data_IF_512187588322
#
_entry.id   IF_512187588322
#
_cell.length_a   1.000
_cell.length_b   1.000
_cell.length_c   1.000
_cell.angle_alpha   90.00
_cell.angle_beta   90.00
_cell.angle_gamma   90.00
#
_symmetry.space_group_name_H-M   'P 1'
#
loop_
_entity.id
_entity.type
_entity.pdbx_description
1 polymer ?
#
# COMPACT_ATOMS: atom_id res chain seq x y z
N UNK A 1 -3.00 -10.19 -16.82
CA UNK A 1 -3.26 -8.89 -17.43
C UNK A 1 -2.66 -7.90 -17.86
N UNK A 2 -3.03 -6.88 -19.18
CA UNK A 2 -1.81 -6.56 -19.75
C UNK A 2 -2.79 -4.97 -19.06
N UNK A 3 -1.80 -3.80 -19.55
CA UNK A 3 -1.76 -2.61 -19.60
C UNK A 3 -2.53 -1.84 -21.13
N UNK A 4 -3.20 -1.33 -21.07
CA UNK A 4 -3.62 -0.76 -22.91
C UNK A 4 -1.67 0.36 -22.80
N UNK A 5 -1.95 0.60 -24.10
CA UNK A 5 -1.11 1.41 -24.95
C UNK A 5 -0.73 2.56 -23.46
N UNK A 6 -1.93 3.56 -23.50
CA UNK A 6 -2.10 4.60 -22.85
C UNK A 6 -1.85 4.78 -21.48
N UNK A 7 -2.08 3.43 -21.04
CA UNK A 7 -1.61 3.58 -19.53
C UNK A 7 0.03 3.11 -19.51
N UNK A 8 0.41 2.38 -20.22
CA UNK A 8 2.08 2.16 -20.46
C UNK A 8 2.76 3.36 -20.46
N UNK A 9 2.06 4.30 -21.66
CA UNK A 9 2.52 5.83 -22.25
C UNK A 9 3.00 6.79 -20.75
N UNK A 10 1.47 6.32 -20.21
CA UNK A 10 1.89 6.90 -18.54
C UNK A 10 2.65 6.63 -17.77
N UNK A 11 2.70 5.55 -17.58
CA UNK A 11 3.96 4.60 -16.57
C UNK A 11 4.81 4.74 -16.64
N UNK A 12 4.97 4.70 -17.95
CA UNK A 12 6.54 5.38 -18.23
C UNK A 12 6.77 6.90 -18.07
N UNK A 13 6.10 7.68 -18.55
CA UNK A 13 6.29 8.89 -17.63
C UNK A 13 6.58 9.62 -16.53
N UNK A 14 5.90 8.91 -15.50
CA UNK A 14 5.58 9.02 -14.50
C UNK A 14 7.06 8.23 -14.11
N UNK A 15 8.11 7.02 -14.56
CA UNK A 15 8.86 6.25 -14.19
C UNK A 15 9.85 7.29 -14.44
N UNK A 16 10.42 8.40 -15.44
CA UNK A 16 10.82 8.68 -16.05
C UNK A 16 11.26 9.98 -15.11
N UNK A 17 10.11 10.28 -14.73
CA UNK A 17 9.75 11.86 -13.50
C UNK A 17 10.47 11.50 -12.17
N UNK A 18 10.19 10.35 -12.03
CA UNK A 18 10.77 9.83 -10.49
C UNK A 18 12.41 9.45 -10.90
N UNK A 19 12.85 8.97 -12.11
CA UNK A 19 13.95 8.82 -12.13
C UNK A 19 14.79 9.96 -12.63
N UNK A 20 14.09 11.29 -12.82
CA UNK A 20 15.04 12.20 -13.12
C UNK A 20 14.72 13.02 -11.55
N UNK A 21 14.29 12.63 -10.98
CA UNK A 21 14.68 13.55 -9.13
C UNK A 21 15.53 12.75 -8.34
N UNK A 22 16.48 13.60 -8.12
CA UNK A 22 17.06 13.12 -7.44
C UNK A 22 16.53 13.18 -5.70
N UNK A 23 15.55 14.25 -5.19
CA UNK A 23 14.90 13.72 -4.01
C UNK A 23 13.89 12.82 -3.64
N UNK A 24 13.28 12.39 -4.44
CA UNK A 24 12.36 10.62 -4.67
C UNK A 24 13.02 9.20 -4.55
N UNK A 25 12.53 8.90 -3.98
CA UNK A 25 13.41 6.76 -3.83
C UNK A 25 12.14 6.61 -5.20
N UNK A 26 13.21 5.52 -5.15
CA UNK A 26 12.63 4.48 -6.23
C UNK A 26 11.60 3.67 -6.35
N UNK A 27 10.62 3.68 -7.00
CA UNK A 27 9.63 2.80 -7.19
C UNK A 27 9.40 2.01 -8.33
N UNK A 28 8.98 0.84 -7.78
CA UNK A 28 8.81 -0.16 -8.47
C UNK A 28 7.86 -0.30 -10.41
N UNK A 29 8.48 -0.35 -11.65
CA UNK A 29 7.74 -0.34 -12.48
C UNK A 29 6.52 -1.31 -12.29
N UNK A 30 5.92 -2.24 -11.64
CA UNK A 30 4.64 -2.02 -10.48
C UNK A 30 4.10 -0.82 -10.52
N UNK A 31 4.67 -0.59 -9.27
CA UNK A 31 3.92 0.90 -8.66
C UNK A 31 3.44 1.54 -9.57
N UNK A 32 4.64 2.46 -10.71
CA UNK A 32 4.77 2.96 -11.39
C UNK A 32 3.26 3.34 -12.43
N UNK A 33 2.57 1.54 -12.56
CA UNK A 33 1.59 1.05 -13.06
C UNK A 33 0.27 1.56 -12.24
N UNK A 34 0.66 1.01 -11.71
CA UNK A 34 -0.48 0.92 -10.59
C UNK A 34 -0.93 2.43 -10.54
N UNK A 35 -0.35 3.47 -10.20
CA UNK A 35 -0.27 5.02 -10.49
C UNK A 35 -0.29 5.43 -11.78
N UNK A 36 -0.11 4.99 -13.06
CA UNK A 36 -1.00 5.50 -14.30
C UNK A 36 -2.46 5.19 -14.05
N UNK A 37 -2.56 3.81 -13.45
CA UNK A 37 -3.82 4.04 -13.52
C UNK A 37 -4.98 4.20 -13.11
N UNK A 38 -4.48 5.01 -11.78
CA UNK A 38 -4.89 5.54 -10.72
C UNK A 38 -4.95 7.28 -11.48
N UNK A 39 -3.95 7.78 -11.42
CA UNK A 39 -4.02 9.05 -11.98
C UNK A 39 -3.92 9.78 -13.19
N UNK A 40 -3.82 8.44 -14.08
CA UNK A 40 -4.18 8.44 -15.75
C UNK A 40 -2.71 9.56 -16.49
N UNK A 41 -3.19 11.01 -16.80
CA UNK A 41 -2.08 11.69 -17.12
C UNK A 41 -1.66 12.42 -16.60
N UNK A 42 -2.08 12.94 -15.54
CA UNK A 42 -1.45 13.36 -14.25
C UNK A 42 -0.18 12.88 -13.43
N UNK A 43 0.96 13.24 -14.66
CA UNK A 43 2.03 12.71 -13.91
C UNK A 43 2.34 13.53 -12.14
N UNK A 44 2.11 14.86 -12.40
CA UNK A 44 2.52 15.58 -11.36
C UNK A 44 1.70 15.05 -9.97
N UNK A 45 0.58 14.78 -9.92
CA UNK A 45 -0.51 14.30 -8.71
C UNK A 45 0.10 12.75 -8.86
N UNK A 46 0.85 11.69 -9.28
CA UNK A 46 1.51 10.45 -9.13
C UNK A 46 2.62 10.81 -8.37
N UNK A 47 3.42 12.01 -8.98
CA UNK A 47 4.71 12.47 -8.37
C UNK A 47 4.42 12.73 -6.75
N UNK A 48 3.44 13.62 -6.38
CA UNK A 48 2.73 14.03 -5.35
C UNK A 48 2.80 12.82 -4.53
N UNK A 49 1.89 11.59 -4.89
CA UNK A 49 1.31 10.91 -3.92
C UNK A 49 2.97 10.01 -3.82
N UNK A 50 3.94 10.06 -4.18
CA UNK A 50 4.94 9.35 -4.00
C UNK A 50 5.79 9.95 -3.30
N UNK A 51 5.95 11.00 -3.30
CA UNK A 51 7.06 12.22 -2.56
C UNK A 51 5.67 12.09 -0.79
N UNK A 52 4.42 12.20 -0.73
CA UNK A 52 4.12 12.09 0.38
C UNK A 52 4.14 10.41 1.30
N UNK A 53 4.32 9.69 0.07
CA UNK A 53 4.56 8.30 1.17
C UNK A 53 6.38 8.28 1.43
N UNK A 54 6.69 8.57 0.89
CA UNK A 54 8.44 8.83 1.08
C UNK A 54 8.03 9.58 2.69
N UNK A 55 7.63 10.81 2.91
CA UNK A 55 7.48 11.19 3.76
C UNK A 55 7.13 10.47 5.14
N UNK A 56 5.81 10.44 4.55
CA UNK A 56 5.21 9.30 5.83
C UNK A 56 5.91 8.00 6.18
N UNK A 57 6.96 7.59 5.43
CA UNK A 57 7.96 6.41 5.89
C UNK A 57 9.12 7.00 6.39
N UNK A 58 9.33 7.96 6.31
CA UNK A 58 10.47 8.96 7.16
C UNK A 58 10.20 9.15 8.74
N UNK A 59 9.20 10.02 8.57
CA UNK A 59 8.21 10.05 9.56
C UNK A 59 8.00 9.23 10.67
N UNK A 60 7.16 7.96 10.04
CA UNK A 60 6.77 6.94 10.66
C UNK A 60 8.43 5.76 11.25
N UNK A 61 9.19 6.29 10.73
CA UNK A 61 10.81 5.54 10.27
C UNK A 61 10.43 3.94 9.87
N UNK A 62 9.56 3.63 9.52
CA UNK A 62 9.64 2.58 8.22
C UNK A 62 10.70 1.84 8.06
N UNK A 63 11.47 0.51 8.52
CA UNK A 63 12.15 0.05 8.05
C UNK A 63 11.62 -1.33 6.97
N UNK A 64 11.33 -1.01 6.56
CA UNK A 64 9.92 -2.10 5.83
C UNK A 64 11.11 -3.67 5.53
N UNK A 65 10.74 -4.17 6.86
CA UNK A 65 10.90 -5.69 7.43
C UNK A 65 10.32 -6.63 7.75
N UNK A 66 10.51 -7.70 7.41
CA UNK A 66 9.30 -8.82 7.84
C UNK A 66 8.98 -8.71 9.45
N UNK A 67 10.17 -8.49 10.14
CA UNK A 67 9.92 -8.50 11.85
C UNK A 67 9.45 -7.22 12.14
N UNK A 68 9.13 -6.42 11.98
CA UNK A 68 8.70 -4.57 11.72
C UNK A 68 7.41 -4.73 11.65
N UNK A 69 6.72 -5.68 10.43
CA UNK A 69 5.38 -5.72 10.22
C UNK A 69 5.26 -6.91 10.94
N UNK A 70 5.69 -7.79 11.61
CA UNK A 70 4.98 -8.80 12.22
C UNK A 70 5.10 -8.15 13.66
N UNK A 71 6.06 -7.41 14.53
CA UNK A 71 5.22 -6.80 15.74
C UNK A 71 4.33 -5.99 15.62
N UNK A 72 4.37 -5.00 14.63
CA UNK A 72 2.93 -3.85 14.13
C UNK A 72 1.60 -5.10 14.61
N UNK A 73 2.02 -6.00 13.47
CA UNK A 73 0.31 -7.10 13.41
C UNK A 73 0.08 -7.57 14.38
N UNK A 74 1.03 -7.83 15.52
CA UNK A 74 1.36 -8.81 16.99
C UNK A 74 0.49 -7.53 17.71
N UNK A 75 1.04 -6.20 17.62
CA UNK A 75 0.12 -4.98 18.10
C UNK A 75 -1.22 -4.70 18.13
N UNK A 76 -1.51 -4.28 16.90
CA UNK A 76 -2.94 -4.52 16.44
C UNK A 76 -3.79 -5.36 16.88
N UNK A 77 -3.24 -6.57 17.13
CA UNK A 77 -3.97 -7.68 17.81
C UNK A 77 -4.26 -7.82 19.33
N UNK A 78 -3.34 -6.83 19.93
CA UNK A 78 -3.36 -6.73 21.69
C UNK A 78 -4.21 -5.40 21.77
N UNK A 79 -4.35 -4.47 20.63
CA UNK A 79 -4.78 -2.67 20.99
C UNK A 79 -6.71 -3.73 20.50
N UNK A 80 -6.69 -4.28 19.76
CA UNK A 80 -7.63 -4.44 18.87
C UNK A 80 -8.18 -5.79 18.81
N UNK A 81 -8.67 -6.88 19.95
CA UNK A 81 -8.89 -8.43 19.83
C UNK A 81 -10.25 -8.72 19.30
N UNK A 82 -9.87 -9.63 18.36
CA UNK A 82 -10.21 -10.24 17.29
C UNK A 82 -10.63 -8.86 16.19
N UNK A 83 -9.87 -8.16 15.96
CA UNK A 83 -10.27 -6.97 14.48
C UNK A 83 -9.74 -7.84 13.71
N UNK A 84 -8.22 -8.56 13.80
CA UNK A 84 -8.27 -9.68 12.49
C UNK A 84 -8.51 -11.36 12.52
N UNK A 85 -9.52 -11.78 12.19
CA UNK A 85 -10.15 -13.14 12.00
C UNK A 85 -9.41 -14.17 11.84
N UNK A 86 -8.63 -13.76 10.12
CA UNK A 86 -8.28 -15.19 9.70
C UNK A 86 -7.22 -14.19 8.80
N UNK A 87 -5.81 -14.97 9.03
CA UNK A 87 -5.01 -14.74 7.43
C UNK A 87 -4.41 -15.90 7.26
N UNK A 88 -4.89 -16.05 5.84
CA UNK A 88 -4.37 -17.56 4.93
C UNK A 88 -3.73 -17.25 3.71
N UNK A 89 -3.02 -17.94 3.48
CA UNK A 89 -2.25 -18.00 2.06
C UNK A 89 -2.60 -18.89 1.26
N UNK A 90 -3.71 -18.65 0.14
CA UNK A 90 -4.14 -19.84 -0.80
C UNK A 90 -2.66 -20.19 -1.57
N UNK A 91 -2.38 -21.17 -1.37
CA UNK A 91 -0.85 -21.64 -2.53
C UNK A 91 -1.28 -21.67 -3.75
N UNK A 92 -2.92 -22.21 -4.04
CA UNK A 92 -3.05 -22.77 -5.51
C UNK A 92 -3.21 -21.43 -6.32
N UNK A 93 -3.39 -20.35 -5.72
CA UNK A 93 -3.94 -18.67 -6.63
C UNK A 93 -2.78 -17.92 -5.69
N UNK A 94 -1.88 -18.73 -5.12
CA UNK A 94 -0.80 -17.43 -4.74
C UNK A 94 -0.83 -15.86 -3.95
N UNK A 95 -2.16 -16.24 -3.67
CA UNK A 95 -3.10 -14.98 -2.72
C UNK A 95 -2.93 -14.97 -1.13
N UNK A 96 -2.38 -13.90 -0.89
CA UNK A 96 -3.04 -13.78 0.74
C UNK A 96 -4.32 -13.46 0.84
N UNK A 97 -4.88 -14.26 1.59
CA UNK A 97 -6.57 -13.41 2.35
C UNK A 97 -6.49 -13.08 3.45
N UNK A 98 -7.05 -11.87 3.77
CA UNK A 98 -7.05 -11.34 5.63
C UNK A 98 -8.46 -10.98 5.83
N UNK A 99 -9.10 -11.55 6.88
CA UNK A 99 -10.57 -11.14 6.88
C UNK A 99 -10.21 -10.87 8.66
N UNK A 100 -11.17 -9.37 8.33
CA UNK A 100 -11.15 -8.46 9.54
C UNK A 100 -12.61 -8.56 10.06
N UNK A 101 -13.08 -8.00 11.34
CA UNK A 101 -13.85 -7.57 11.79
C UNK A 101 -13.85 -5.92 12.15
N UNK A 102 -14.73 -5.46 11.07
CA UNK A 102 -14.57 -4.29 11.15
C UNK A 102 -14.92 -3.51 12.08
N UNK A 103 -16.09 -4.04 12.96
CA UNK A 103 -17.00 -3.09 14.22
C UNK A 103 -15.88 -3.07 15.05
N UNK A 104 -14.45 -3.94 15.35
CA UNK A 104 -14.15 -4.04 16.34
C UNK A 104 -12.65 -2.86 16.43
N UNK A 105 -12.16 -2.65 14.85
CA UNK A 105 -11.38 -1.58 14.78
C UNK A 105 -11.84 -0.36 15.34
N UNK A 106 -12.18 0.03 16.69
CA UNK A 106 -12.71 0.91 17.67
C UNK A 106 -11.29 1.97 17.73
N UNK A 107 -11.50 3.46 16.94
CA UNK A 107 -10.87 4.74 17.84
C UNK A 107 -9.68 4.72 18.35
N UNK A 108 -8.72 5.24 17.99
CA UNK A 108 -7.57 5.68 17.65
C UNK A 108 -7.29 6.80 18.89
N UNK A 109 -7.20 5.77 20.47
CA UNK A 109 -7.44 6.95 21.48
C UNK A 109 -5.90 7.51 22.23
N UNK A 110 -5.10 7.14 21.18
CA UNK A 110 -3.90 7.81 21.35
C UNK A 110 -2.94 7.56 20.34
N UNK A 111 -1.60 9.01 20.02
CA UNK A 111 -0.94 8.91 19.18
C UNK A 111 0.13 7.54 18.49
N UNK A 112 0.46 6.87 19.71
CA UNK A 112 0.62 5.51 19.43
C UNK A 112 -0.21 4.72 18.52
N UNK A 113 -1.96 4.24 18.96
CA UNK A 113 -2.39 3.66 18.25
C UNK A 113 -2.53 4.09 16.95
N UNK A 114 -2.61 5.00 16.54
CA UNK A 114 -2.77 6.05 15.40
C UNK A 114 -1.63 5.60 14.44
N UNK A 115 -0.59 5.81 14.97
CA UNK A 115 0.35 5.13 14.29
C UNK A 115 0.77 4.13 13.61
N UNK A 116 0.45 2.98 14.76
CA UNK A 116 0.64 1.61 14.81
C UNK A 116 -0.38 1.25 13.79
N UNK A 117 -1.69 1.96 13.57
CA UNK A 117 -2.69 1.72 12.46
C UNK A 117 -2.14 1.97 11.17
N UNK A 118 -1.62 3.20 10.80
CA UNK A 118 -0.26 3.87 9.82
C UNK A 118 0.46 2.72 9.29
N UNK A 119 0.99 2.11 10.06
CA UNK A 119 1.93 1.17 9.97
C UNK A 119 1.08 0.16 9.44
N UNK A 120 0.52 -0.63 10.10
CA UNK A 120 -0.40 -1.81 9.65
C UNK A 120 -1.00 -1.60 8.02
N UNK A 121 -1.37 -0.72 7.95
CA UNK A 121 -2.28 -0.27 7.05
C UNK A 121 -1.08 -0.29 5.68
N UNK A 122 0.46 0.17 6.27
CA UNK A 122 1.70 0.46 5.16
C UNK A 122 1.53 -1.47 4.68
N UNK A 123 2.15 -1.99 5.99
CA UNK A 123 2.05 -3.47 5.41
C UNK A 123 0.99 -4.09 4.73
N UNK A 124 -0.08 -4.04 5.14
CA UNK A 124 -1.27 -4.40 4.37
C UNK A 124 -1.61 -4.19 2.77
N UNK A 125 -1.18 -2.77 2.87
CA UNK A 125 -1.29 -2.73 1.36
C UNK A 125 0.15 -3.24 0.52
N UNK A 126 1.00 -2.93 0.46
CA UNK A 126 2.18 -4.21 0.74
C UNK A 126 1.89 -5.54 0.45
N UNK A 127 1.47 -6.55 1.13
CA UNK A 127 1.16 -7.80 1.15
C UNK A 127 -0.35 -8.26 0.21
N UNK A 128 -0.99 -6.93 0.47
CA UNK A 128 -2.18 -7.59 -0.72
C UNK A 128 -1.26 -6.79 -2.23
N UNK A 129 -1.22 -6.26 -2.65
CA UNK A 129 -0.43 -5.72 -3.70
C UNK A 129 -1.13 -6.03 -5.05
N UNK A 130 -2.17 -5.00 -5.00
CA UNK A 130 -3.47 -5.42 -5.82
C UNK A 130 -2.77 -5.51 -7.31
N UNK A 131 -3.45 -6.35 -8.16
CA UNK A 131 -3.02 -6.66 -9.62
C UNK A 131 -4.09 -5.37 -10.43
N UNK A 132 -3.77 -5.25 -12.25
CA UNK A 132 -3.68 -4.46 -12.89
C UNK A 132 -5.66 -4.27 -12.97
N UNK A 133 -6.05 -5.58 -12.71
CA UNK A 133 -7.39 -5.13 -12.60
C UNK A 133 -8.32 -4.87 -11.42
N UNK A 134 -7.90 -5.35 -10.24
CA UNK A 134 -7.78 -4.67 -8.99
C UNK A 134 -8.19 -3.37 -9.15
N UNK A 135 -6.55 -2.92 -9.82
CA UNK A 135 -6.19 -1.10 -9.50
C UNK A 135 -7.30 -0.47 -10.46
N UNK A 136 -7.71 -1.09 -11.34
CA UNK A 136 -8.64 -0.45 -12.65
C UNK A 136 -9.99 -0.25 -11.73
N UNK A 137 -11.00 -1.70 -11.12
CA UNK A 137 -11.94 -1.65 -10.07
C UNK A 137 -12.01 -1.15 -9.44
N UNK A 138 -11.02 -0.84 -8.85
CA UNK A 138 -11.13 -0.08 -7.15
C UNK A 138 -10.63 -1.39 -6.91
N UNK A 139 -9.71 -1.01 -5.57
CA UNK A 139 -9.92 -1.89 -4.46
C UNK A 139 -11.05 -1.80 -3.33
N UNK A 140 -11.67 -2.71 -3.51
CA UNK A 140 -12.63 -2.68 -2.91
C UNK A 140 -12.49 -4.02 -1.73
N UNK A 141 -12.19 -2.79 -0.32
CA UNK A 141 -12.61 -3.67 0.57
C UNK A 141 -13.42 -3.52 1.06
N UNK A 142 -14.08 -5.48 1.28
CA UNK A 142 -15.40 -5.67 1.48
C UNK A 142 -15.72 -5.35 3.44
#
# INVERSE_FOLDING_TARGET
MQLTEQEREWALAIRERIQSSAELDNVSDLMCAQLAIVVQHDVDEAIRRVWVMQELKEDLKIQDSLEEARRTFTKIMEYWPGAILSAYFNDEDEALVVVFDTPRFHGYKTQEKMKTTLLMAHYLCRMLNPDIEATRKGVIFF
#
